data_IF_446526824341
#
_entry.id   IF_446526824341
#
_cell.length_a   1.000
_cell.length_b   1.000
_cell.length_c   1.000
_cell.angle_alpha   90.00
_cell.angle_beta   90.00
_cell.angle_gamma   90.00
#
_symmetry.space_group_name_H-M   'P 1'
#
loop_
_entity.id
_entity.type
_entity.pdbx_description
1 polymer ?
#
# COMPACT_ATOMS: atom_id res chain seq x y z
N UNK A 1 -2.61 -20.51 -17.65
CA UNK A 1 -1.93 -21.77 -16.82
C UNK A 1 -1.90 -20.65 -15.14
N UNK A 2 -0.89 -19.95 -15.77
CA UNK A 2 -0.21 -18.38 -14.60
C UNK A 2 -1.08 -18.03 -13.54
N UNK A 3 -2.52 -17.68 -13.95
CA UNK A 3 -3.42 -16.98 -12.88
C UNK A 3 -3.91 -18.53 -11.63
N UNK A 4 -4.05 -19.33 -12.48
CA UNK A 4 -4.46 -20.89 -11.30
C UNK A 4 -2.83 -21.43 -10.74
N UNK A 5 -2.06 -21.32 -11.34
CA UNK A 5 -0.67 -21.82 -10.37
C UNK A 5 -0.46 -20.55 -9.46
N UNK A 6 -0.45 -19.01 -9.64
CA UNK A 6 -0.33 -17.89 -8.73
C UNK A 6 -1.77 -18.53 -7.91
N UNK A 7 -2.95 -18.77 -7.83
CA UNK A 7 -4.12 -18.70 -6.86
C UNK A 7 -3.61 -20.07 -5.65
N UNK A 8 -3.59 -21.45 -6.55
CA UNK A 8 -3.03 -22.75 -5.64
C UNK A 8 -1.77 -22.59 -4.64
N UNK A 9 -0.68 -21.29 -4.88
CA UNK A 9 0.33 -20.85 -4.60
C UNK A 9 0.47 -20.44 -3.00
N UNK A 10 -1.11 -19.39 -3.56
CA UNK A 10 -1.25 -18.34 -2.27
C UNK A 10 -2.37 -18.79 -1.26
N UNK A 11 -3.21 -19.48 -1.97
CA UNK A 11 -4.59 -19.92 -0.93
C UNK A 11 -3.91 -20.95 -0.20
N UNK A 12 -4.07 -20.70 1.30
CA UNK A 12 -3.97 -21.30 2.40
C UNK A 12 -2.48 -21.01 2.94
N UNK A 13 -1.71 -19.84 2.04
CA UNK A 13 -0.06 -19.58 2.62
C UNK A 13 -0.20 -18.93 4.07
N UNK A 14 0.41 -18.71 4.62
CA UNK A 14 0.29 -18.50 6.34
C UNK A 14 0.96 -16.58 5.55
N UNK A 15 -0.29 -15.82 6.90
CA UNK A 15 -0.16 -14.68 6.58
C UNK A 15 -0.74 -13.80 5.07
N UNK A 16 -1.65 -14.73 4.13
CA UNK A 16 -2.06 -14.42 3.06
C UNK A 16 -3.33 -14.41 3.55
N UNK A 17 -3.90 -13.38 2.43
CA UNK A 17 -6.11 -13.44 2.22
C UNK A 17 -6.03 -13.43 0.40
N UNK A 18 -6.79 -14.61 0.12
CA UNK A 18 -6.58 -14.84 -1.10
C UNK A 18 -8.06 -14.69 -1.48
N UNK A 19 -8.68 -13.68 -1.70
CA UNK A 19 -9.70 -13.50 -2.72
C UNK A 19 -10.26 -13.51 -4.80
N UNK A 20 -11.05 -14.50 -5.05
CA UNK A 20 -10.77 -15.24 -6.66
C UNK A 20 -12.44 -14.43 -6.96
N UNK A 21 -11.75 -13.36 -8.09
CA UNK A 21 -12.90 -12.50 -8.71
C UNK A 21 -13.76 -11.44 -8.19
N UNK A 22 -12.96 -10.75 -6.76
CA UNK A 22 -13.60 -9.83 -5.65
C UNK A 22 -13.42 -8.76 -6.95
N UNK A 23 -14.67 -7.99 -6.75
CA UNK A 23 -15.30 -6.56 -6.94
C UNK A 23 -14.57 -5.42 -6.64
N UNK A 24 -13.83 -4.74 -7.39
CA UNK A 24 -12.72 -3.88 -6.69
C UNK A 24 -13.75 -2.49 -6.52
N UNK A 25 -14.40 -2.74 -6.62
CA UNK A 25 -15.57 -1.20 -6.29
C UNK A 25 -15.75 -1.68 -5.06
N UNK A 26 -15.66 -2.65 -4.35
CA UNK A 26 -16.00 -2.54 -2.80
C UNK A 26 -14.28 -2.10 -2.06
N UNK A 27 -13.49 -1.81 -2.76
CA UNK A 27 -11.94 -1.53 -2.20
C UNK A 27 -11.59 -0.34 -3.21
N UNK A 28 -12.61 0.54 -3.70
CA UNK A 28 -12.09 1.89 -4.39
C UNK A 28 -13.17 3.00 -3.50
N UNK A 29 -12.82 4.28 -3.23
CA UNK A 29 -13.39 5.17 -2.99
C UNK A 29 -14.68 6.13 -3.75
N UNK A 30 -14.58 5.26 -5.30
CA UNK A 30 -15.63 5.87 -6.20
C UNK A 30 -16.39 4.59 -6.31
N UNK A 31 -16.30 3.70 -5.43
CA UNK A 31 -16.78 2.27 -5.18
C UNK A 31 -17.55 1.61 -6.46
N UNK A 32 -16.63 1.75 -7.81
CA UNK A 32 -16.75 1.43 -9.18
C UNK A 32 -15.97 0.48 -9.23
N UNK A 33 -15.60 -0.55 -10.46
CA UNK A 33 -14.52 -1.13 -10.93
C UNK A 33 -14.85 -2.79 -10.58
N UNK A 34 -14.93 -3.52 -12.00
CA UNK A 34 -15.27 -4.94 -12.09
C UNK A 34 -14.23 -5.88 -11.43
N UNK A 35 -14.59 -7.12 -11.31
CA UNK A 35 -13.59 -8.30 -10.70
C UNK A 35 -12.04 -7.76 -11.10
N UNK A 36 -11.08 -7.92 -10.38
CA UNK A 36 -9.93 -8.58 -10.08
C UNK A 36 -10.50 -9.92 -9.79
N UNK A 37 -8.68 -10.86 -10.84
CA UNK A 37 -8.35 -12.12 -10.60
C UNK A 37 -8.50 -12.82 -9.36
N UNK A 38 -7.65 -12.25 -9.02
CA UNK A 38 -7.43 -12.03 -7.72
C UNK A 38 -6.86 -11.28 -6.82
N UNK A 39 -7.61 -11.20 -5.61
CA UNK A 39 -7.11 -9.94 -5.12
C UNK A 39 -6.24 -10.68 -3.12
N UNK A 40 -4.98 -10.23 -3.01
CA UNK A 40 -4.08 -10.85 -2.84
C UNK A 40 -3.80 -9.95 -1.16
N UNK A 41 -4.12 -10.15 -0.05
CA UNK A 41 -3.69 -9.57 1.07
C UNK A 41 -2.49 -9.84 1.81
N UNK A 42 -1.31 -9.41 1.69
CA UNK A 42 -0.26 -9.95 2.49
C UNK A 42 -0.21 -9.15 3.90
N UNK A 43 0.30 -10.18 4.60
CA UNK A 43 0.17 -9.51 6.12
C UNK A 43 1.01 -9.60 6.57
N UNK A 44 1.97 -10.01 6.19
CA UNK A 44 3.67 -9.97 6.17
C UNK A 44 4.85 -9.65 5.02
N UNK A 45 5.85 -9.39 5.19
CA UNK A 45 6.77 -9.24 4.59
C UNK A 45 7.25 -10.49 3.80
N UNK A 46 7.07 -12.01 4.62
CA UNK A 46 7.43 -12.73 4.47
C UNK A 46 6.28 -13.31 2.91
N UNK A 47 4.60 -12.89 3.21
CA UNK A 47 3.96 -13.49 2.50
C UNK A 47 4.06 -12.61 1.21
N UNK A 48 4.07 -11.38 1.24
CA UNK A 48 4.34 -10.30 0.03
C UNK A 48 5.82 -10.63 -0.62
N UNK A 49 7.01 -11.06 -0.13
CA UNK A 49 7.62 -11.55 -0.89
C UNK A 49 7.39 -13.06 -1.58
N UNK A 50 6.72 -13.23 -1.16
CA UNK A 50 6.06 -14.66 -2.09
C UNK A 50 5.00 -14.98 -2.46
N UNK A 51 4.22 -13.43 -2.76
CA UNK A 51 3.30 -13.49 -3.50
C UNK A 51 3.72 -12.91 -4.66
N UNK A 52 5.06 -11.76 -4.77
CA UNK A 52 5.90 -11.23 -6.06
C UNK A 52 6.65 -11.86 -6.70
N UNK A 53 6.76 -12.99 -6.02
CA UNK A 53 7.67 -13.89 -6.69
C UNK A 53 7.08 -14.98 -7.85
N UNK A 54 5.89 -14.96 -6.96
CA UNK A 54 4.92 -16.37 -7.68
C UNK A 54 3.97 -15.42 -8.59
N UNK A 55 3.92 -14.23 -8.66
CA UNK A 55 2.99 -13.76 -9.99
C UNK A 55 3.91 -13.38 -10.66
N UNK A 56 5.62 -13.28 -10.63
CA UNK A 56 6.87 -12.62 -11.39
C UNK A 56 6.93 -14.47 -11.82
N UNK A 57 7.18 -15.40 -11.53
CA UNK A 57 7.36 -16.76 -12.00
C UNK A 57 6.32 -17.08 -13.06
N UNK A 58 5.74 -16.99 -12.69
CA UNK A 58 4.47 -17.44 -13.72
C UNK A 58 3.84 -16.10 -14.75
N UNK A 59 4.58 -15.18 -14.89
CA UNK A 59 4.13 -13.73 -15.76
C UNK A 59 3.00 -13.21 -15.60
N UNK A 60 2.39 -13.47 -14.16
CA UNK A 60 0.37 -12.95 -14.42
C UNK A 60 1.21 -11.16 -14.31
N UNK A 61 0.87 -10.20 -14.72
CA UNK A 61 0.11 -8.99 -14.63
C UNK A 61 -0.27 -8.54 -13.02
N UNK A 62 0.53 -8.01 -12.46
CA UNK A 62 0.18 -7.46 -10.99
C UNK A 62 0.35 -6.30 -10.88
N UNK A 63 -0.52 -5.41 -9.68
CA UNK A 63 -0.84 -4.34 -9.51
C UNK A 63 -0.57 -4.20 -7.78
N UNK A 64 -0.11 -3.42 -6.92
CA UNK A 64 -0.11 -2.82 -5.88
C UNK A 64 -1.08 -1.72 -5.37
N UNK A 65 -2.23 -2.25 -4.65
CA UNK A 65 -3.34 -1.34 -4.27
C UNK A 65 -3.68 -0.89 -2.56
N UNK A 66 -3.29 0.56 -2.62
CA UNK A 66 -3.26 0.78 -1.08
C UNK A 66 -5.13 1.07 -0.90
N UNK A 67 -5.54 2.04 -0.20
CA UNK A 67 -7.21 2.03 -0.15
C UNK A 67 -7.73 2.66 -1.23
N UNK A 68 -7.30 2.14 -2.36
CA UNK A 68 -8.34 2.67 -3.90
C UNK A 68 -9.11 4.16 -3.71
N UNK A 69 -8.02 5.23 -3.03
CA UNK A 69 -8.43 6.30 -3.27
C UNK A 69 -8.40 7.08 -4.68
N UNK A 70 -7.32 7.30 -4.97
CA UNK A 70 -6.99 7.46 -6.36
C UNK A 70 -6.52 6.19 -7.54
N UNK A 71 -7.85 5.42 -7.51
CA UNK A 71 -7.93 4.33 -8.59
C UNK A 71 -8.78 4.33 -9.71
N UNK A 72 -9.09 4.16 -10.78
CA UNK A 72 -10.29 4.15 -11.40
C UNK A 72 -10.21 2.99 -12.11
N UNK A 73 -10.54 1.96 -12.07
CA UNK A 73 -11.13 0.99 -12.40
C UNK A 73 -12.03 0.24 -13.19
N UNK A 74 -11.70 -0.08 -14.10
CA UNK A 74 -12.88 -0.48 -15.57
C UNK A 74 -13.39 -1.42 -14.95
N UNK A 75 -14.86 -1.20 -15.71
CA UNK A 75 -16.69 -2.45 -15.31
C UNK A 75 -15.88 -3.89 -15.50
N UNK A 76 -14.80 -3.90 -16.39
CA UNK A 76 -14.16 -5.33 -17.43
C UNK A 76 -13.24 -6.01 -16.02
N UNK A 77 -13.41 -4.90 -14.85
CA UNK A 77 -11.98 -5.37 -14.28
C UNK A 77 -10.63 -5.61 -14.53
N UNK A 78 -9.88 -6.42 -13.87
CA UNK A 78 -8.41 -6.80 -13.66
C UNK A 78 -7.70 -7.90 -13.72
N UNK A 79 -7.42 -8.09 -15.40
CA UNK A 79 -7.11 -9.39 -15.18
C UNK A 79 -5.83 -9.99 -14.76
N UNK A 80 -5.37 -9.83 -13.66
CA UNK A 80 -4.23 -10.18 -12.95
C UNK A 80 -4.63 -9.97 -11.31
N UNK A 81 -3.35 -9.83 -10.57
CA UNK A 81 -3.38 -9.86 -9.16
C UNK A 81 -3.34 -8.34 -8.81
N UNK A 82 -4.26 -7.79 -7.94
CA UNK A 82 -4.25 -6.94 -7.13
C UNK A 82 -3.59 -7.22 -5.49
N UNK A 83 -2.44 -6.74 -5.00
CA UNK A 83 -1.64 -6.60 -4.02
C UNK A 83 -1.68 -5.96 -3.22
N UNK A 84 -2.53 -6.17 -1.74
CA UNK A 84 -2.78 -5.39 -1.19
C UNK A 84 -2.05 -5.08 0.25
N UNK A 85 -1.76 -4.59 1.31
CA UNK A 85 -0.90 -4.60 2.33
C UNK A 85 -1.29 -5.33 3.86
N UNK A 86 -0.88 -5.88 3.96
CA UNK A 86 -1.67 -5.86 5.57
C UNK A 86 -1.31 -5.57 6.80
N UNK A 87 -1.70 -6.22 8.04
CA UNK A 87 -1.21 -6.22 9.47
C UNK A 87 -0.02 -5.56 9.66
N UNK A 88 0.81 -6.18 9.30
CA UNK A 88 2.74 -5.62 9.31
C UNK A 88 2.87 -4.23 8.78
N UNK A 89 2.32 -4.02 7.27
CA UNK A 89 3.00 -2.91 6.76
C UNK A 89 2.14 -1.63 7.08
N UNK A 90 1.33 -1.51 8.65
CA UNK A 90 -0.19 -0.84 9.24
C UNK A 90 0.82 -0.59 10.34
N UNK A 91 2.09 -0.69 10.47
CA UNK A 91 2.89 -0.11 11.95
C UNK A 91 3.20 0.72 12.08
N UNK A 92 3.21 1.94 12.85
CA UNK A 92 3.97 3.32 13.63
C UNK A 92 5.02 3.14 14.24
N UNK A 93 6.24 2.93 14.41
CA UNK A 93 7.10 2.94 15.28
C UNK A 93 8.13 4.62 15.22
N UNK A 94 8.03 5.08 16.89
CA UNK A 94 8.58 6.31 17.40
C UNK A 94 9.84 6.38 17.60
N UNK A 95 10.86 6.68 17.45
CA UNK A 95 12.27 6.73 17.50
C UNK A 95 12.25 7.40 18.95
N UNK A 96 13.49 7.45 19.57
CA UNK A 96 14.10 7.68 20.79
C UNK A 96 14.06 9.23 20.83
N UNK A 97 14.45 9.71 19.82
CA UNK A 97 14.58 11.52 19.57
C UNK A 97 13.51 12.21 19.79
N UNK A 98 12.05 11.35 19.87
CA UNK A 98 10.74 11.73 19.64
C UNK A 98 10.48 12.29 18.70
N UNK A 99 11.10 12.67 17.59
CA UNK A 99 11.08 13.31 16.34
C UNK A 99 10.49 12.39 14.88
N UNK A 100 11.44 11.17 14.84
CA UNK A 100 11.38 10.68 14.03
C UNK A 100 10.41 9.53 14.12
N UNK A 101 8.88 9.61 12.86
CA UNK A 101 8.04 8.18 13.11
C UNK A 101 8.49 7.53 12.00
N UNK A 102 8.75 6.07 11.94
CA UNK A 102 8.92 4.89 10.86
C UNK A 102 7.81 4.64 10.61
N UNK A 103 6.92 4.73 9.85
CA UNK A 103 5.45 4.45 9.66
C UNK A 103 5.50 3.30 8.14
N UNK A 104 4.75 2.01 8.24
CA UNK A 104 4.41 1.19 7.23
C UNK A 104 3.37 1.65 6.62
N UNK A 105 4.05 1.55 4.69
CA UNK A 105 2.97 1.81 4.19
C UNK A 105 1.58 1.85 4.00
N UNK A 106 1.10 1.03 4.81
CA UNK A 106 -0.50 0.58 4.58
C UNK A 106 -0.94 1.44 5.87
N UNK A 107 -0.34 2.04 6.30
CA UNK A 107 -0.69 2.80 7.17
C UNK A 107 -1.48 4.37 6.77
N UNK A 108 -3.29 4.58 7.24
CA UNK A 108 -3.97 5.27 6.51
C UNK A 108 -3.36 6.78 7.18
N UNK A 109 -2.66 7.32 6.22
CA UNK A 109 -2.54 8.72 6.29
C UNK A 109 -2.83 9.86 7.12
N UNK A 110 -4.07 9.99 7.22
CA UNK A 110 -4.68 10.59 8.36
C UNK A 110 -4.03 10.45 9.67
N UNK A 111 -4.10 8.55 10.56
CA UNK A 111 -3.83 8.27 11.22
C UNK A 111 -2.26 8.58 11.87
N UNK A 112 -1.44 8.78 10.39
CA UNK A 112 -0.08 9.46 10.52
C UNK A 112 0.27 10.56 10.99
N UNK A 113 -0.87 11.32 10.09
CA UNK A 113 -1.10 13.01 10.42
C UNK A 113 -1.20 13.30 12.38
N UNK A 114 -2.54 12.58 12.53
CA UNK A 114 -2.23 12.21 14.16
C UNK A 114 -1.53 12.37 14.93
N UNK A 115 -0.71 11.27 14.79
CA UNK A 115 0.69 10.69 15.33
C UNK A 115 1.19 11.75 15.57
N UNK A 116 1.54 12.41 14.10
CA UNK A 116 2.76 13.32 14.12
C UNK A 116 1.95 14.90 15.31
N UNK A 117 0.69 15.00 14.83
CA UNK A 117 0.37 16.47 15.80
C UNK A 117 0.22 16.19 17.19
N UNK A 118 -0.26 14.85 17.48
CA UNK A 118 -0.60 14.30 19.23
C UNK A 118 0.75 14.68 19.94
N UNK A 119 2.21 14.74 18.85
CA UNK A 119 3.40 15.05 19.60
C UNK A 119 4.23 15.88 19.03
N UNK A 120 3.60 16.93 18.96
CA UNK A 120 4.09 18.90 18.48
C UNK A 120 5.09 18.51 17.28
N UNK A 121 4.66 17.88 16.36
CA UNK A 121 5.39 17.81 15.14
C UNK A 121 4.69 18.63 13.98
N UNK A 122 5.33 19.41 13.37
CA UNK A 122 5.05 19.98 11.93
C UNK A 122 5.47 19.43 10.89
N UNK A 123 4.62 19.83 9.74
CA UNK A 123 4.99 19.64 8.19
C UNK A 123 4.49 18.32 7.63
N UNK A 124 3.36 18.15 8.49
CA UNK A 124 2.07 17.04 7.61
C UNK A 124 0.40 18.06 7.81
N UNK A 125 0.72 19.20 8.20
CA UNK A 125 -0.56 19.75 8.28
C UNK A 125 -1.18 20.27 6.94
N UNK A 126 -0.36 20.13 5.46
CA UNK A 126 -1.76 19.98 4.49
C UNK A 126 -2.09 18.27 3.72
N UNK A 127 -1.20 17.63 4.78
CA UNK A 127 -2.13 15.94 4.62
C UNK A 127 -3.28 15.70 5.17
N UNK A 128 -4.21 16.82 6.13
CA UNK A 128 -5.13 17.03 6.69
C UNK A 128 -6.49 16.60 5.65
N UNK A 129 -7.04 15.33 5.95
CA UNK A 129 -8.06 15.00 5.00
C UNK A 129 -8.04 14.55 3.29
N UNK A 130 -6.49 14.31 3.14
CA UNK A 130 -6.31 13.32 2.07
C UNK A 130 -6.50 12.16 2.10
N UNK A 131 -7.46 11.37 1.67
CA UNK A 131 -7.80 9.77 2.16
C UNK A 131 -6.32 9.07 1.52
N UNK A 132 -6.44 7.84 1.84
CA UNK A 132 -5.58 6.79 1.29
C UNK A 132 -4.25 6.17 2.35
N UNK A 133 -3.68 5.69 1.78
CA UNK A 133 -2.54 4.94 3.37
C UNK A 133 -1.02 6.20 2.44
N UNK A 134 -0.50 5.71 3.80
CA UNK A 134 1.25 6.42 3.14
C UNK A 134 2.10 6.09 2.14
N UNK A 135 1.77 4.69 1.75
CA UNK A 135 2.50 4.10 0.75
C UNK A 135 1.63 5.03 -0.56
N UNK A 136 0.33 5.09 -0.80
CA UNK A 136 -0.32 5.53 -1.89
C UNK A 136 0.23 6.77 -1.86
N UNK A 137 -0.07 7.36 -0.83
CA UNK A 137 0.19 9.35 -0.90
C UNK A 137 1.79 9.69 -1.22
N UNK A 138 2.79 8.92 -0.84
CA UNK A 138 4.35 8.66 -1.41
C UNK A 138 3.88 8.38 -2.76
N UNK A 139 3.83 7.65 -3.22
CA UNK A 139 3.71 6.50 -4.71
C UNK A 139 2.89 8.14 -5.95
N UNK A 140 2.32 8.78 -5.58
CA UNK A 140 1.28 9.20 -6.07
C UNK A 140 1.71 11.23 -5.99
N UNK A 141 2.97 11.39 -5.21
CA UNK A 141 3.13 12.91 -4.37
C UNK A 141 1.81 13.34 -4.27
N UNK A 142 1.15 12.95 -3.32
CA UNK A 142 -0.11 13.45 -2.68
C UNK A 142 0.44 14.28 -2.29
N UNK A 143 -0.64 15.87 -2.17
CA UNK A 143 -0.76 17.50 -1.74
C UNK A 143 -1.80 18.13 -1.69
N UNK A 144 -1.29 19.15 -1.82
CA UNK A 144 -2.77 20.54 -1.45
C UNK A 144 -2.06 21.17 -3.18
N UNK A 145 -2.17 22.76 -3.14
CA UNK A 145 -2.16 23.15 -4.51
C UNK A 145 -0.59 23.58 -3.74
N UNK A 146 -0.14 24.23 -2.25
CA UNK A 146 1.07 24.31 -1.81
C UNK A 146 2.04 23.68 -1.89
N UNK A 147 1.52 22.76 -0.79
CA UNK A 147 2.44 21.63 0.08
C UNK A 147 2.36 20.22 -0.68
N UNK A 148 2.68 19.32 -0.31
CA UNK A 148 2.89 17.97 -0.92
C UNK A 148 3.86 17.05 -0.20
N UNK A 149 3.55 15.85 -0.39
CA UNK A 149 4.15 14.65 0.65
C UNK A 149 6.09 15.15 0.14
N UNK A 150 6.18 15.03 -1.12
CA UNK A 150 7.78 14.96 -1.62
C UNK A 150 8.72 16.59 -0.97
N UNK A 151 7.82 17.60 -0.23
CA UNK A 151 8.31 18.80 0.77
C UNK A 151 8.31 17.93 1.77
N UNK A 152 7.98 16.52 2.15
CA UNK A 152 8.58 16.34 3.56
C UNK A 152 9.75 15.69 3.45
N UNK A 153 10.56 16.07 4.62
CA UNK A 153 11.88 15.25 4.57
C UNK A 153 11.96 14.01 5.57
N UNK A 154 11.89 12.53 4.20
CA UNK A 154 11.50 11.69 4.20
C UNK A 154 12.40 10.60 3.83
N UNK A 155 12.70 9.61 4.13
CA UNK A 155 13.32 8.91 3.88
C UNK A 155 12.59 7.31 3.78
N UNK A 156 12.80 6.50 2.60
CA UNK A 156 11.75 5.52 2.24
C UNK A 156 12.88 4.09 1.96
N UNK A 157 12.91 3.29 3.49
CA UNK A 157 13.46 2.52 3.63
C UNK A 157 12.78 1.29 2.56
N UNK A 158 13.82 0.80 1.71
CA UNK A 158 13.67 -0.79 1.20
C UNK A 158 14.63 -2.03 2.36
N UNK A 159 13.47 -2.74 2.34
CA UNK A 159 14.06 -3.99 3.33
C UNK A 159 15.37 -4.91 2.51
N UNK A 160 14.85 -5.53 0.96
CA UNK A 160 16.06 -5.51 0.39
C UNK A 160 17.25 -5.45 0.14
N UNK A 161 17.41 -3.70 0.23
CA UNK A 161 18.98 -3.33 0.14
C UNK A 161 19.32 -2.57 1.25
N UNK A 162 18.48 -2.26 2.49
CA UNK A 162 19.17 -1.44 3.37
C UNK A 162 19.55 -0.27 2.91
N UNK A 163 19.21 0.46 1.83
CA UNK A 163 19.63 1.34 1.55
C UNK A 163 18.28 2.62 1.63
N UNK A 164 18.62 4.11 2.43
CA UNK A 164 17.92 4.97 2.60
C UNK A 164 17.96 5.46 1.43
N UNK A 165 16.70 5.88 0.57
CA UNK A 165 16.89 7.14 -0.21
C UNK A 165 15.86 7.83 -0.12
N UNK A 166 16.81 9.33 0.22
CA UNK A 166 16.00 10.88 0.40
C UNK A 166 15.26 10.45 -1.48
N UNK A 167 13.74 10.99 -0.84
CA UNK A 167 13.04 11.61 -1.76
C UNK A 167 13.46 12.75 -2.53
N UNK A 168 13.57 12.75 -3.69
CA UNK A 168 14.20 13.95 -4.54
C UNK A 168 13.16 15.25 -4.34
#
# INVERSE_FOLDING_TARGET
MGLFNVSMALIGALDTDVLENEKLARHTSYRIGGPASLLVTCHSYHALRRAIETVNAEGVPWVVMGRGSNILVSDDGYRGVVIMLGREFGRTVIAEDGCTLTVGAATVLMRVVNDAYARGLSGLEFAVGIPGTLGGAINMDAGTRDEWIGSVEASVIRQDNLRSRALP
#
